data_IF_844418529859
#
_entry.id   IF_844418529859
#
_cell.length_a   1.000
_cell.length_b   1.000
_cell.length_c   1.000
_cell.angle_alpha   90.00
_cell.angle_beta   90.00
_cell.angle_gamma   90.00
#
_symmetry.space_group_name_H-M   'P 1'
#
loop_
_entity.id
_entity.type
_entity.pdbx_description
1 polymer ?
#
# COMPACT_ATOMS: atom_id res chain seq x y z
N UNK A 1 5.72 -3.63 -2.32
CA UNK A 1 5.30 -2.06 -3.67
C UNK A 1 4.17 -1.65 -2.95
N UNK A 2 3.06 -2.66 -2.66
CA UNK A 2 1.44 -2.23 -2.44
C UNK A 2 1.86 -1.37 -1.32
N UNK A 3 2.51 -1.95 -0.44
CA UNK A 3 2.43 -1.23 1.21
C UNK A 3 2.98 0.68 0.93
N UNK A 4 3.94 0.51 -0.24
CA UNK A 4 5.02 1.98 -0.32
C UNK A 4 4.04 2.76 -1.26
N UNK A 5 2.93 2.52 -2.09
CA UNK A 5 2.00 3.08 -2.39
C UNK A 5 0.55 3.66 -1.45
N UNK A 6 0.83 2.85 -0.13
CA UNK A 6 -0.47 3.04 0.29
C UNK A 6 0.34 3.93 1.40
N UNK A 7 1.35 4.20 1.71
CA UNK A 7 1.91 5.23 2.41
C UNK A 7 2.44 6.24 1.84
N UNK A 8 2.11 6.49 0.50
CA UNK A 8 1.96 7.59 0.20
C UNK A 8 0.52 8.90 0.06
N UNK A 9 -0.18 8.19 1.12
CA UNK A 9 -1.30 8.93 1.29
C UNK A 9 -1.34 9.49 2.65
N UNK A 10 -0.32 9.00 3.53
CA UNK A 10 0.05 9.24 4.93
C UNK A 10 1.01 10.43 4.99
N UNK A 11 0.59 11.54 5.48
CA UNK A 11 1.47 13.17 6.18
C UNK A 11 2.32 12.53 7.32
N UNK A 12 2.78 11.81 8.02
CA UNK A 12 3.62 11.14 9.39
C UNK A 12 4.33 13.06 9.77
N UNK A 13 4.06 14.05 9.12
CA UNK A 13 5.10 15.10 9.35
C UNK A 13 3.92 16.70 9.85
N UNK A 14 2.54 15.98 9.21
CA UNK A 14 1.74 16.75 9.04
C UNK A 14 0.83 16.82 10.64
N UNK A 15 -0.47 17.46 10.43
CA UNK A 15 -0.85 17.26 11.75
C UNK A 15 -1.82 16.46 12.06
N UNK A 16 -2.21 15.42 10.93
CA UNK A 16 -2.82 14.18 11.10
C UNK A 16 -2.26 13.29 10.78
N UNK A 17 -0.93 12.71 11.40
CA UNK A 17 0.03 11.89 10.74
C UNK A 17 -0.64 10.30 11.20
N UNK A 18 -1.88 9.95 11.61
CA UNK A 18 -2.64 8.71 11.88
C UNK A 18 -3.77 8.46 10.39
N UNK A 19 -4.01 9.46 9.53
CA UNK A 19 -4.88 9.68 8.60
C UNK A 19 -4.77 9.51 6.70
N UNK A 20 -5.28 9.01 6.16
CA UNK A 20 -4.71 9.10 4.99
C UNK A 20 -5.36 10.32 4.13
N UNK A 21 -4.71 11.34 4.21
CA UNK A 21 -4.78 12.78 3.79
C UNK A 21 -4.47 12.63 2.15
N UNK A 22 -3.77 12.28 1.40
CA UNK A 22 -3.36 12.66 0.68
C UNK A 22 -3.37 11.60 -0.13
N UNK A 23 -3.70 11.51 -1.35
CA UNK A 23 -4.12 10.87 -3.11
C UNK A 23 -3.03 9.78 -2.98
N UNK A 24 -3.69 8.32 -3.08
CA UNK A 24 -2.64 7.41 -3.94
C UNK A 24 -2.18 7.19 -5.25
N UNK A 25 -1.24 7.01 -5.86
CA UNK A 25 -0.39 7.45 -7.16
C UNK A 25 -1.66 7.00 -8.23
N UNK A 26 -1.56 7.95 -9.51
CA UNK A 26 -2.29 7.52 -10.29
C UNK A 26 -1.61 6.67 -10.44
N UNK A 27 -2.28 5.65 -11.80
CA UNK A 27 -1.86 5.00 -12.82
C UNK A 27 -0.21 4.86 -13.58
N UNK A 28 -0.40 6.46 -13.88
CA UNK A 28 1.08 6.34 -14.43
C UNK A 28 2.43 6.92 -13.36
N UNK A 29 2.24 7.51 -12.26
CA UNK A 29 2.53 7.11 -11.56
C UNK A 29 3.57 5.83 -11.03
N UNK A 30 2.42 5.15 -10.46
CA UNK A 30 2.71 3.61 -10.55
C UNK A 30 3.55 2.63 -11.61
N UNK A 31 3.33 3.22 -12.90
CA UNK A 31 3.86 2.78 -13.98
C UNK A 31 5.03 2.98 -14.00
N UNK A 32 5.16 4.59 -14.05
CA UNK A 32 6.51 4.86 -13.90
C UNK A 32 7.46 4.15 -12.63
N UNK A 33 7.05 4.28 -11.45
CA UNK A 33 7.71 3.41 -10.19
C UNK A 33 8.09 1.76 -10.78
N UNK A 34 7.25 1.07 -11.18
CA UNK A 34 7.27 -0.15 -11.65
C UNK A 34 8.37 -0.50 -12.67
N UNK A 35 8.18 0.42 -14.01
CA UNK A 35 9.58 0.57 -15.07
C UNK A 35 11.05 0.76 -14.33
N UNK A 36 10.89 1.78 -13.26
CA UNK A 36 12.10 2.02 -12.77
C UNK A 36 12.65 1.09 -12.24
N UNK A 37 11.53 0.27 -11.14
CA UNK A 37 11.91 -0.90 -10.80
C UNK A 37 12.45 -2.10 -11.53
N UNK A 38 11.79 -2.63 -12.23
CA UNK A 38 12.12 -3.76 -13.39
C UNK A 38 13.74 -3.33 -13.99
N UNK A 39 14.04 -2.13 -14.00
CA UNK A 39 14.96 -1.54 -14.60
C UNK A 39 16.57 -1.91 -13.96
N UNK A 40 15.74 -1.44 -12.74
CA UNK A 40 16.74 -2.04 -11.55
C UNK A 40 17.10 -3.76 -11.32
N UNK A 41 16.40 -4.44 -11.54
CA UNK A 41 16.58 -5.81 -11.50
C UNK A 41 17.09 -6.25 -12.97
N UNK A 42 17.71 -5.69 -13.69
CA UNK A 42 18.29 -6.30 -14.97
C UNK A 42 19.45 -6.87 -14.52
N UNK A 43 20.09 -7.87 -15.42
CA UNK A 43 21.01 -8.79 -15.30
C UNK A 43 22.16 -8.21 -16.01
N UNK A 44 23.76 -8.44 -16.18
CA UNK A 44 24.58 -7.84 -17.00
C UNK A 44 24.41 -7.52 -18.13
N UNK A 45 23.26 -8.52 -19.18
CA UNK A 45 23.22 -8.86 -20.50
C UNK A 45 21.75 -7.58 -20.61
N UNK A 46 21.32 -6.71 -19.62
CA UNK A 46 20.05 -5.91 -20.01
C UNK A 46 18.58 -6.68 -19.83
N UNK A 47 18.69 -8.22 -19.72
CA UNK A 47 17.32 -8.83 -19.40
C UNK A 47 16.99 -8.95 -17.93
N UNK A 48 15.64 -9.04 -18.19
CA UNK A 48 14.85 -9.52 -17.09
C UNK A 48 13.85 -10.43 -16.83
N UNK A 49 13.37 -10.87 -15.77
CA UNK A 49 12.29 -12.40 -15.72
C UNK A 49 10.96 -12.36 -16.43
N UNK A 50 11.08 -11.55 -17.99
CA UNK A 50 9.89 -11.12 -18.38
C UNK A 50 8.61 -10.18 -18.16
N UNK A 51 8.45 -10.47 -16.35
CA UNK A 51 7.32 -9.68 -16.33
C UNK A 51 7.20 -8.20 -16.90
N UNK A 52 5.97 -7.90 -17.67
CA UNK A 52 5.59 -6.76 -17.96
C UNK A 52 5.13 -5.76 -16.61
N UNK A 53 5.23 -3.85 -16.91
CA UNK A 53 4.91 -3.34 -16.19
C UNK A 53 3.03 -3.29 -15.45
N UNK A 54 2.63 -3.89 -16.61
CA UNK A 54 1.58 -3.60 -16.46
C UNK A 54 0.53 -5.58 -15.29
N UNK A 55 1.82 -6.75 -15.68
CA UNK A 55 1.41 -7.68 -14.55
C UNK A 55 1.98 -7.00 -13.81
N UNK A 56 3.09 -6.85 -13.17
CA UNK A 56 3.20 -6.46 -11.64
C UNK A 56 2.64 -5.37 -10.97
N UNK A 57 2.00 -4.44 -11.55
CA UNK A 57 0.81 -3.43 -11.44
C UNK A 57 -0.20 -4.15 -10.78
N UNK A 58 -0.72 -5.00 -11.50
CA UNK A 58 -1.98 -6.38 -10.95
C UNK A 58 -1.76 -6.99 -9.94
N UNK A 59 -0.43 -7.38 -9.71
CA UNK A 59 -0.19 -7.80 -8.56
C UNK A 59 0.34 -7.15 -7.55
N UNK A 60 0.41 -6.07 -7.38
CA UNK A 60 0.45 -4.89 -6.83
C UNK A 60 -0.75 -4.47 -6.17
N UNK A 61 -1.67 -4.42 -7.16
CA UNK A 61 -3.52 -4.22 -6.77
C UNK A 61 -3.68 -5.50 -5.74
N UNK A 62 -3.33 -6.68 -6.16
CA UNK A 62 -3.86 -7.61 -5.44
C UNK A 62 -3.24 -7.59 -3.94
N UNK A 63 -2.03 -7.10 -4.13
CA UNK A 63 -1.75 -7.19 -2.39
C UNK A 63 -2.04 -5.61 -1.67
N UNK A 64 -2.61 -5.08 -2.27
CA UNK A 64 -3.36 -3.99 -1.04
C UNK A 64 -4.40 -4.01 -0.14
N UNK A 65 -5.10 -5.05 -0.13
CA UNK A 65 -5.71 -6.16 0.37
C UNK A 65 -4.94 -6.21 2.02
N UNK A 66 -3.82 -6.86 1.39
CA UNK A 66 -3.02 -7.42 2.57
C UNK A 66 -2.44 -6.46 2.78
N UNK A 67 -1.84 -5.34 2.24
CA UNK A 67 -1.04 -3.82 2.94
C UNK A 67 -2.36 -3.43 4.27
N UNK A 68 -3.49 -3.14 3.67
CA UNK A 68 -4.50 -2.71 4.92
C UNK A 68 -4.91 -3.56 6.16
N UNK A 69 -4.96 -4.86 5.90
CA UNK A 69 -4.87 -5.65 6.66
C UNK A 69 -3.81 -5.97 7.96
N UNK A 70 -2.65 -6.16 7.35
CA UNK A 70 -1.74 -6.40 8.15
C UNK A 70 -1.40 -5.11 8.63
N UNK A 71 -1.52 -4.09 8.26
CA UNK A 71 -1.22 -2.36 9.36
C UNK A 71 -2.51 -2.26 10.13
N UNK A 72 -3.82 -2.84 9.32
CA UNK A 72 -4.90 -2.15 10.62
C UNK A 72 -4.48 -3.01 11.88
N UNK A 73 -4.35 -4.82 11.84
CA UNK A 73 -3.83 -5.65 12.99
C UNK A 73 -3.14 -4.92 13.82
N UNK A 74 -1.92 -4.55 13.16
CA UNK A 74 -0.38 -4.16 13.61
C UNK A 74 -0.78 -3.04 14.53
N UNK A 75 -1.96 -1.69 14.02
CA UNK A 75 -2.41 -0.56 14.32
C UNK A 75 -3.14 -1.03 15.65
N UNK A 76 -4.07 -2.26 15.92
CA UNK A 76 -4.64 -2.02 17.08
C UNK A 76 -4.01 -2.72 18.08
N UNK A 77 -3.13 -3.89 17.90
CA UNK A 77 -2.22 -4.02 18.67
C UNK A 77 -1.42 -2.89 19.69
N UNK A 78 -0.92 -2.22 18.56
CA UNK A 78 -0.56 -1.10 19.08
C UNK A 78 -0.92 0.21 19.93
N UNK A 79 -1.97 0.11 19.89
CA UNK A 79 -3.43 0.99 20.54
C UNK A 79 -3.39 0.63 21.83
N UNK A 80 -3.07 -0.66 22.46
CA UNK A 80 -3.16 -1.01 23.72
C UNK A 80 -1.70 -0.80 24.60
N UNK A 81 -0.44 -0.98 23.67
CA UNK A 81 0.88 -1.32 24.37
C UNK A 81 2.05 -0.11 23.76
N UNK A 82 1.78 0.54 22.71
CA UNK A 82 3.05 1.72 22.39
C UNK A 82 2.65 3.09 23.41
N UNK A 83 3.94 3.59 23.44
CA UNK A 83 4.27 4.51 24.19
C UNK A 83 4.17 5.80 23.32
N UNK A 84 4.21 6.05 21.95
CA UNK A 84 4.20 6.51 20.76
C UNK A 84 2.94 7.24 21.05
N UNK A 85 3.09 8.66 20.76
CA UNK A 85 2.03 9.39 20.86
C UNK A 85 1.96 9.71 19.32
N UNK A 86 1.08 8.67 18.73
CA UNK A 86 0.29 8.31 17.86
C UNK A 86 -0.92 7.53 18.04
N UNK A 87 -2.09 7.77 16.84
CA UNK A 87 -3.41 7.46 17.34
C UNK A 87 -3.73 6.39 16.78
N UNK A 88 -3.07 5.08 17.03
CA UNK A 88 -2.77 4.08 16.58
C UNK A 88 -4.33 3.43 16.49
N UNK A 89 -5.63 3.79 17.21
CA UNK A 89 -6.84 3.20 17.27
C UNK A 89 -7.78 3.63 15.72
N UNK A 90 -7.50 4.83 15.59
CA UNK A 90 -7.42 5.72 14.50
C UNK A 90 -7.20 5.05 13.22
N UNK A 91 -5.76 5.03 12.97
CA UNK A 91 -4.95 4.41 12.18
C UNK A 91 -5.41 2.49 11.55
N UNK A 92 -5.49 2.25 12.91
CA UNK A 92 -6.25 0.68 12.95
C UNK A 92 -7.42 0.40 12.23
N UNK A 93 -8.45 1.32 12.29
CA UNK A 93 -9.88 1.97 12.08
C UNK A 93 -9.95 2.13 10.34
N UNK A 94 -9.26 3.04 10.29
CA UNK A 94 -9.35 3.32 8.61
C UNK A 94 -8.68 2.40 8.23
N UNK A 95 -7.14 1.85 8.09
CA UNK A 95 -6.56 0.36 7.60
C UNK A 95 -7.63 -0.46 7.12
N UNK A 96 -8.58 -0.67 8.58
CA UNK A 96 -9.50 -2.34 7.98
C UNK A 96 -10.83 -1.51 7.80
N UNK A 97 -11.46 -0.55 7.53
CA UNK A 97 -11.98 0.45 6.65
C UNK A 97 -11.76 -0.30 4.95
N UNK A 98 -10.30 0.44 4.71
CA UNK A 98 -10.03 -0.04 3.26
C UNK A 98 -9.97 -1.44 3.28
N UNK A 99 -9.22 -2.15 3.60
CA UNK A 99 -9.48 -3.80 3.59
C UNK A 99 -11.07 -4.33 3.33
N UNK A 100 -11.75 -3.41 4.06
CA UNK A 100 -13.37 -3.95 3.98
C UNK A 100 -13.92 -3.29 2.67
N UNK A 101 -13.46 -2.46 2.05
CA UNK A 101 -13.70 -1.78 0.82
C UNK A 101 -13.10 -2.99 -0.07
N UNK A 102 -12.09 -2.61 -0.29
CA UNK A 102 -11.49 -3.45 -0.84
C UNK A 102 -11.66 -4.95 -1.50
N UNK A 103 -12.11 -6.01 -0.12
CA UNK A 103 -12.65 -6.85 0.24
C UNK A 103 -13.99 -7.14 -1.00
N UNK A 104 -15.01 -5.89 -0.40
CA UNK A 104 -16.14 -6.22 -1.20
C UNK A 104 -15.96 -6.00 -3.30
N UNK A 105 -15.01 -4.79 -3.20
CA UNK A 105 -14.51 -5.34 -4.41
C UNK A 105 -14.10 -6.43 -5.51
N UNK A 106 -13.33 -7.16 -4.49
CA UNK A 106 -13.03 -8.89 -4.71
C UNK A 106 -13.99 -9.68 -4.82
N UNK A 107 -15.25 -9.35 -4.26
CA UNK A 107 -16.24 -10.88 -4.07
C UNK A 107 -17.36 -9.87 -5.02
N UNK A 108 -17.27 -9.04 -6.01
CA UNK A 108 -18.25 -8.75 -7.30
C UNK A 108 -17.77 -9.57 -8.33
N UNK A 109 -16.34 -9.86 -8.53
CA UNK A 109 -15.47 -10.22 -9.62
C UNK A 109 -15.81 -12.03 -9.99
N UNK A 110 -16.63 -12.12 -8.93
CA UNK A 110 -16.92 -13.88 -9.84
C UNK A 110 -18.04 -13.83 -10.77
#
# INVERSE_FOLDING_TARGET
>A
MANHFVEWRYDYHGTTPAVMTEPFPSKDEQMVFIQAYIDTNKDELGNHDGSSVEEIRKEMEAWLMGTHVGWGLWGLVQASQSQIDFDYFAYSMERLGAFRESLVKWSVVD
#
